data_IF_291633331978
#
_entry.id   IF_291633331978
#
_cell.length_a   1.000
_cell.length_b   1.000
_cell.length_c   1.000
_cell.angle_alpha   90.00
_cell.angle_beta   90.00
_cell.angle_gamma   90.00
#
_symmetry.space_group_name_H-M   'P 1'
#
loop_
_entity.id
_entity.type
_entity.pdbx_description
1 polymer ?
#
# COMPACT_ATOMS: atom_id res chain seq x y z
N UNK A 1 2.06 9.63 -16.70
CA UNK A 1 2.77 8.43 -16.38
C UNK A 1 3.86 8.83 -15.23
N UNK A 2 4.29 8.20 -13.97
CA UNK A 2 5.31 9.00 -13.07
C UNK A 2 6.12 7.65 -12.90
N UNK A 3 7.25 7.92 -12.48
CA UNK A 3 8.01 6.70 -11.65
C UNK A 3 8.49 7.28 -10.26
N UNK A 4 7.72 6.53 -8.91
CA UNK A 4 8.24 7.36 -8.12
C UNK A 4 9.08 7.12 -7.30
N UNK A 5 10.04 7.34 -6.64
CA UNK A 5 11.09 7.45 -6.16
C UNK A 5 11.11 6.58 -4.71
N UNK A 6 12.02 6.03 -4.19
CA UNK A 6 11.72 5.36 -2.88
C UNK A 6 11.83 6.55 -1.79
N UNK A 7 12.29 7.42 -2.10
CA UNK A 7 11.80 8.57 -0.97
C UNK A 7 10.69 9.40 -1.03
N UNK A 8 10.42 9.11 -2.55
CA UNK A 8 8.82 9.46 -2.58
C UNK A 8 7.31 8.28 -1.65
N UNK A 9 7.99 7.05 -2.28
CA UNK A 9 7.28 6.16 -1.73
C UNK A 9 7.04 5.60 -0.18
N UNK A 10 8.22 6.08 0.23
CA UNK A 10 8.46 6.20 1.76
C UNK A 10 7.79 7.26 2.31
N UNK A 11 7.73 8.39 2.10
CA UNK A 11 6.88 9.55 2.26
C UNK A 11 5.39 9.35 2.44
N UNK A 12 5.09 8.61 1.40
CA UNK A 12 3.54 8.85 0.86
C UNK A 12 2.66 7.30 2.03
N UNK A 13 4.04 6.46 2.44
CA UNK A 13 3.08 5.64 2.76
C UNK A 13 3.68 5.24 4.29
N UNK A 14 4.90 6.08 4.97
CA UNK A 14 5.67 5.91 5.93
C UNK A 14 5.18 5.40 7.09
N UNK A 15 4.19 6.09 7.36
CA UNK A 15 2.72 5.85 8.49
C UNK A 15 2.11 4.83 8.60
N UNK A 16 2.55 3.78 7.58
CA UNK A 16 2.14 2.19 7.77
C UNK A 16 2.82 1.51 8.69
N UNK A 17 4.49 1.86 8.30
CA UNK A 17 5.15 0.96 9.26
C UNK A 17 4.98 0.97 10.54
N UNK A 18 4.51 1.96 11.27
CA UNK A 18 4.07 2.43 12.59
C UNK A 18 2.91 0.99 13.14
N UNK A 19 2.09 1.40 11.87
CA UNK A 19 0.44 1.09 12.24
C UNK A 19 0.50 -0.55 11.97
N UNK A 20 1.37 -1.19 11.14
CA UNK A 20 1.44 -2.30 10.54
C UNK A 20 1.94 -3.03 12.49
N UNK A 21 2.66 -2.15 12.81
CA UNK A 21 4.46 -2.70 14.09
C UNK A 21 2.77 -3.21 15.45
N UNK A 22 1.69 -2.88 15.54
CA UNK A 22 0.95 -2.56 16.57
C UNK A 22 -0.17 -3.42 15.88
N UNK A 23 -0.45 -3.38 14.64
CA UNK A 23 -1.55 -3.93 13.92
C UNK A 23 -1.95 -5.60 13.89
N UNK A 24 -0.17 -6.15 13.52
CA UNK A 24 -0.30 -7.48 12.92
C UNK A 24 0.81 -8.51 14.25
N UNK A 25 0.97 -7.95 15.29
CA UNK A 25 1.59 -8.97 16.39
C UNK A 25 0.47 -10.02 16.59
N UNK A 26 -0.36 -9.80 16.80
CA UNK A 26 -1.65 -11.07 16.34
C UNK A 26 -1.44 -11.75 15.35
N UNK A 27 -0.89 -11.55 14.38
CA UNK A 27 -1.50 -12.43 13.23
C UNK A 27 -0.31 -12.98 13.14
N UNK A 28 1.02 -12.86 13.50
CA UNK A 28 2.06 -13.61 14.33
C UNK A 28 2.25 -14.33 14.34
N UNK A 29 1.87 -14.48 16.45
CA UNK A 29 1.46 -15.36 16.92
C UNK A 29 0.84 -16.47 16.41
N UNK A 30 -0.34 -16.15 15.63
CA UNK A 30 -1.27 -17.20 14.85
C UNK A 30 -0.15 -18.16 13.90
N UNK A 31 0.36 -17.19 13.21
CA UNK A 31 0.83 -17.72 12.43
C UNK A 31 2.37 -18.81 12.57
N UNK A 32 2.83 -18.18 13.86
CA UNK A 32 4.05 -19.34 14.40
C UNK A 32 3.69 -20.51 15.19
N UNK A 33 2.54 -20.13 16.05
CA UNK A 33 1.29 -21.47 16.47
C UNK A 33 1.47 -22.52 15.50
N UNK A 34 0.99 -21.94 14.48
CA UNK A 34 0.55 -23.15 12.99
C UNK A 34 1.13 -23.89 12.26
N UNK A 35 2.62 -23.24 11.94
CA UNK A 35 4.21 -23.15 11.63
C UNK A 35 4.76 -24.09 12.50
N UNK A 36 4.85 -23.73 14.06
CA UNK A 36 5.23 -25.08 14.94
C UNK A 36 4.16 -26.00 15.36
N UNK A 37 2.88 -26.12 14.98
CA UNK A 37 2.32 -27.29 15.42
C UNK A 37 2.14 -28.27 14.09
N UNK A 38 1.82 -27.62 13.07
CA UNK A 38 2.26 -28.15 11.47
C UNK A 38 3.07 -29.41 11.87
N UNK A 39 3.75 -29.56 12.11
CA UNK A 39 4.55 -30.75 12.30
C UNK A 39 4.83 -31.73 12.59
N UNK A 40 4.44 -33.29 11.94
CA UNK A 40 4.56 -33.94 11.96
C UNK A 40 4.95 -34.96 13.33
N UNK A 41 6.07 -34.18 14.37
CA UNK A 41 6.85 -34.56 15.52
C UNK A 41 6.47 -32.95 16.09
N UNK A 42 6.48 -33.32 17.19
CA UNK A 42 6.57 -32.56 17.85
C UNK A 42 7.99 -31.83 17.95
N UNK A 43 7.91 -30.04 17.81
CA UNK A 43 9.37 -29.23 17.84
C UNK A 43 10.21 -29.52 18.90
N UNK A 44 9.58 -29.42 20.14
CA UNK A 44 9.84 -28.68 20.94
C UNK A 44 9.89 -30.27 21.74
N UNK A 45 10.34 -31.41 22.87
CA UNK A 45 9.74 -31.72 23.82
C UNK A 45 8.46 -31.39 25.30
N UNK A 46 8.59 -29.98 24.70
CA UNK A 46 7.54 -29.61 26.02
C UNK A 46 6.30 -28.72 25.12
N UNK A 47 5.29 -28.21 25.71
CA UNK A 47 4.29 -27.33 25.07
C UNK A 47 4.30 -25.72 25.44
N UNK A 48 4.36 -25.25 23.76
CA UNK A 48 4.43 -24.27 23.46
C UNK A 48 2.88 -23.55 24.08
N UNK A 49 2.64 -22.21 25.27
CA UNK A 49 1.68 -22.24 25.79
C UNK A 49 0.87 -20.38 24.85
N UNK A 50 -0.24 -20.63 24.31
CA UNK A 50 -0.26 -19.18 24.07
C UNK A 50 0.48 -17.78 24.39
N UNK A 51 0.78 -17.43 25.75
CA UNK A 51 1.31 -16.24 26.25
C UNK A 51 2.80 -16.54 25.46
N UNK A 52 3.38 -17.64 25.10
CA UNK A 52 4.56 -17.60 24.43
C UNK A 52 4.79 -17.50 22.92
N UNK A 53 4.24 -18.15 22.47
CA UNK A 53 3.79 -17.31 21.14
C UNK A 53 3.77 -15.94 20.85
N UNK A 54 2.48 -15.38 22.11
CA UNK A 54 2.50 -13.75 21.79
C UNK A 54 4.34 -13.13 22.12
N UNK A 55 4.99 -13.76 22.90
CA UNK A 55 6.01 -13.24 23.45
C UNK A 55 6.80 -13.43 22.04
N UNK A 56 6.74 -14.34 21.66
CA UNK A 56 8.24 -14.32 20.25
C UNK A 56 7.21 -13.42 19.39
N UNK A 57 5.99 -13.48 18.81
CA UNK A 57 5.15 -12.72 18.06
C UNK A 57 5.90 -10.80 18.75
N UNK A 58 6.07 -10.60 19.40
CA UNK A 58 6.37 -9.69 20.19
C UNK A 58 7.79 -8.95 19.44
N UNK A 59 8.71 -9.86 19.35
CA UNK A 59 9.88 -9.81 19.07
C UNK A 59 10.59 -9.89 17.80
N UNK A 60 9.35 -10.29 16.73
CA UNK A 60 9.52 -10.21 15.55
C UNK A 60 8.37 -9.36 14.91
N UNK A 61 7.77 -8.25 15.61
CA UNK A 61 6.33 -7.21 15.48
C UNK A 61 7.51 -6.31 14.28
N UNK A 62 8.46 -5.85 14.97
CA UNK A 62 8.82 -4.56 14.36
C UNK A 62 9.86 -5.19 13.21
N UNK A 63 10.77 -6.45 13.10
CA UNK A 63 10.71 -6.48 11.75
C UNK A 63 10.01 -7.22 10.73
N UNK A 64 8.96 -7.99 11.08
CA UNK A 64 7.46 -8.22 10.09
C UNK A 64 7.30 -6.72 9.62
N UNK A 65 6.58 -5.67 10.55
CA UNK A 65 6.10 -4.42 10.12
C UNK A 65 7.26 -3.96 8.93
N UNK A 66 8.28 -3.40 9.33
CA UNK A 66 9.03 -3.36 7.91
C UNK A 66 9.30 -4.41 6.84
N UNK A 67 9.16 -5.39 7.07
CA UNK A 67 9.13 -5.96 6.11
C UNK A 67 7.66 -6.22 5.02
N UNK A 68 6.88 -6.10 5.72
CA UNK A 68 5.18 -6.14 5.28
C UNK A 68 5.12 -4.36 4.07
N UNK A 69 6.00 -3.36 5.14
CA UNK A 69 5.60 -1.96 4.58
C UNK A 69 7.08 -1.90 3.61
N UNK A 70 8.28 -2.64 3.29
CA UNK A 70 9.01 -2.99 2.38
C UNK A 70 8.61 -3.15 1.60
N UNK A 71 7.82 -4.09 0.83
CA UNK A 71 6.98 -4.65 -0.03
C UNK A 71 6.75 -3.89 -0.34
N UNK A 72 5.30 -2.56 0.01
CA UNK A 72 4.46 -1.91 -0.82
C UNK A 72 5.47 -0.74 -1.33
N UNK A 73 6.62 -0.51 -0.68
CA UNK A 73 7.46 0.39 -1.19
C UNK A 73 8.25 -0.30 -2.55
N UNK A 74 8.97 -1.66 -2.47
CA UNK A 74 8.86 -2.28 -3.85
C UNK A 74 8.21 -2.71 -4.80
N UNK A 75 6.73 -2.55 -4.66
CA UNK A 75 5.77 -2.80 -5.54
C UNK A 75 5.88 -1.72 -5.90
N UNK A 76 5.51 -0.40 -5.47
CA UNK A 76 5.53 0.60 -5.89
C UNK A 76 6.85 1.31 -6.84
N UNK A 77 7.91 1.05 -6.69
CA UNK A 77 9.18 1.56 -7.07
C UNK A 77 9.73 0.53 -7.67
N UNK A 78 10.07 -0.72 -7.44
CA UNK A 78 10.61 -1.72 -7.71
C UNK A 78 11.80 -1.84 -7.07
N UNK A 79 12.10 -1.17 -6.14
CA UNK A 79 13.39 -1.29 -5.20
C UNK A 79 12.56 -1.37 -3.37
N UNK A 80 13.85 -1.97 -2.68
CA UNK A 80 13.27 -2.78 -1.14
C UNK A 80 13.87 -1.32 -0.62
N UNK A 81 13.53 -0.49 0.05
CA UNK A 81 13.73 0.82 0.87
C UNK A 81 14.78 0.53 2.14
N UNK A 82 15.09 -0.82 2.24
CA UNK A 82 15.95 -1.43 3.25
C UNK A 82 17.18 -2.07 2.65
N UNK A 83 17.23 -2.55 1.47
CA UNK A 83 18.13 -3.03 0.55
C UNK A 83 18.50 -2.78 -0.65
N UNK A 84 19.02 -1.38 -0.65
CA UNK A 84 19.19 -0.55 -1.44
C UNK A 84 20.97 -1.09 -1.68
N UNK A 85 21.04 -1.20 -3.60
CA UNK A 85 22.36 -1.26 -3.79
C UNK A 85 23.53 0.05 -3.53
N UNK A 86 24.34 -0.18 -3.30
CA UNK A 86 25.53 0.84 -3.07
C UNK A 86 25.87 2.21 -4.15
N UNK A 87 25.77 2.85 -3.33
CA UNK A 87 25.81 4.72 -4.12
C UNK A 87 24.28 4.86 -4.87
N UNK A 88 23.11 3.86 -4.47
CA UNK A 88 21.59 4.00 -4.91
C UNK A 88 21.15 5.69 -4.06
N UNK A 89 20.66 6.54 -5.57
CA UNK A 89 20.04 7.72 -4.72
C UNK A 89 18.53 7.62 -4.38
N UNK A 90 17.95 7.65 -3.29
CA UNK A 90 16.68 7.59 -2.65
C UNK A 90 15.55 8.35 -3.71
N UNK A 91 16.21 9.33 -3.84
CA UNK A 91 15.42 10.39 -4.69
C UNK A 91 14.97 10.33 -6.22
N UNK A 92 15.97 9.18 -6.81
CA UNK A 92 16.46 8.62 -8.26
C UNK A 92 14.63 8.30 -8.57
N UNK A 93 14.17 8.48 -9.69
CA UNK A 93 12.99 7.78 -9.91
C UNK A 93 13.23 6.37 -10.04
N UNK A 94 11.74 5.84 -9.16
CA UNK A 94 11.93 4.50 -9.53
C UNK A 94 12.02 3.63 -11.03
N UNK A 95 11.68 1.86 -10.73
CA UNK A 95 12.12 1.28 -11.78
C UNK A 95 10.09 0.61 -12.48
N UNK A 96 9.34 1.15 -11.70
CA UNK A 96 8.36 0.76 -11.93
C UNK A 96 7.24 2.40 -12.50
N UNK A 97 6.66 2.36 -12.95
CA UNK A 97 5.67 2.92 -13.84
C UNK A 97 4.43 2.94 -13.43
N UNK A 98 4.29 3.64 -12.46
CA UNK A 98 2.55 3.99 -12.61
C UNK A 98 1.93 5.48 -13.13
N UNK A 99 0.13 4.89 -13.29
CA UNK A 99 -0.39 5.90 -13.87
C UNK A 99 -1.46 6.55 -12.87
N UNK A 100 -0.29 8.25 -12.81
CA UNK A 100 -1.11 9.21 -11.88
C UNK A 100 -2.70 9.88 -12.28
N UNK A 101 -3.17 10.24 -11.87
CA UNK A 101 -4.58 11.03 -12.40
C UNK A 101 -4.99 11.74 -10.93
N UNK A 102 -5.39 13.31 -11.18
CA UNK A 102 -5.39 14.05 -10.75
C UNK A 102 -7.27 14.45 -10.85
N UNK A 103 -8.20 14.19 -10.02
CA UNK A 103 -9.39 14.37 -9.99
C UNK A 103 -10.38 15.18 -9.13
N UNK A 104 -11.11 16.59 -10.28
CA UNK A 104 -11.11 17.59 -9.40
C UNK A 104 -12.80 17.64 -9.23
N UNK A 105 -13.82 17.97 -8.62
CA UNK A 105 -15.12 18.16 -8.88
C UNK A 105 -15.48 18.15 -6.78
N UNK A 106 -16.86 18.34 -7.60
CA UNK A 106 -18.09 18.47 -6.17
C UNK A 106 -17.52 16.65 -5.21
N UNK A 107 -17.20 16.61 -4.20
CA UNK A 107 -17.36 15.30 -3.58
C UNK A 107 -16.37 14.10 -4.87
N UNK A 108 -15.56 14.89 -5.36
CA UNK A 108 -14.05 13.89 -6.01
C UNK A 108 -13.46 12.71 -5.41
N UNK A 109 -13.31 12.80 -4.08
CA UNK A 109 -12.69 12.18 -3.07
C UNK A 109 -13.37 10.74 -2.86
N UNK A 110 -14.39 11.34 -2.78
CA UNK A 110 -15.90 10.29 -2.24
C UNK A 110 -16.07 9.36 -3.62
N UNK A 111 -16.76 9.81 -4.79
CA UNK A 111 -16.94 9.18 -6.06
C UNK A 111 -15.64 8.45 -6.73
N UNK A 112 -14.42 8.93 -6.51
CA UNK A 112 -13.87 7.73 -7.12
C UNK A 112 -13.82 6.82 -5.83
N UNK A 113 -13.44 6.98 -4.97
CA UNK A 113 -13.19 5.77 -3.71
C UNK A 113 -14.71 4.94 -3.44
N UNK A 114 -15.66 5.49 -4.50
CA UNK A 114 -17.52 4.24 -4.53
C UNK A 114 -16.89 3.90 -5.38
N UNK A 115 -15.84 3.92 -7.07
CA UNK A 115 -15.95 3.36 -7.83
C UNK A 115 -14.90 2.29 -8.06
N UNK A 116 -13.75 2.78 -7.18
CA UNK A 116 -12.71 1.59 -6.65
C UNK A 116 -12.79 0.89 -6.22
N UNK A 117 -14.01 0.63 -5.06
CA UNK A 117 -14.66 -0.09 -3.96
C UNK A 117 -14.03 -0.45 -2.81
N UNK A 118 -13.89 -1.42 -1.73
CA UNK A 118 -13.31 -1.25 -0.75
C UNK A 118 -11.66 -1.70 -1.18
N UNK A 119 -10.79 -2.02 -0.01
CA UNK A 119 -9.12 -2.47 -0.26
C UNK A 119 -9.06 -3.60 -0.44
N UNK A 120 -9.88 -4.06 -0.29
CA UNK A 120 -9.90 -6.30 -0.10
C UNK A 120 -10.90 -5.96 -1.13
N UNK A 121 -10.90 -6.71 -2.63
CA UNK A 121 -11.43 -6.74 -3.55
C UNK A 121 -12.56 -8.16 -3.61
N UNK A 122 -11.75 -9.03 -2.73
CA UNK A 122 -13.36 -9.87 -2.40
C UNK A 122 -14.12 -9.06 -1.45
N UNK A 123 -14.57 -7.93 -1.19
CA UNK A 123 -15.34 -7.45 -0.71
C UNK A 123 -15.90 -6.45 -1.34
N UNK A 124 -15.49 -6.20 -2.52
CA UNK A 124 -16.30 -5.11 -3.50
C UNK A 124 -17.01 -5.76 -4.45
N UNK A 125 -18.40 -5.02 -4.20
CA UNK A 125 -19.18 -5.51 -4.96
C UNK A 125 -19.08 -5.06 -6.58
N UNK A 126 -19.61 -6.00 -7.48
CA UNK A 126 -19.84 -6.06 -8.81
C UNK A 126 -19.54 -4.60 -9.28
N UNK A 127 -18.50 -5.08 -10.62
CA UNK A 127 -18.45 -3.80 -11.38
C UNK A 127 -17.41 -2.26 -10.69
N UNK A 128 -17.03 -2.63 -9.57
CA UNK A 128 -15.81 -1.88 -8.82
C UNK A 128 -14.91 -1.75 -9.53
N UNK A 129 -13.63 -1.18 -9.55
CA UNK A 129 -12.58 -1.32 -10.13
C UNK A 129 -11.37 -2.62 -9.27
N UNK A 130 -11.79 -2.43 -7.91
CA UNK A 130 -10.93 -3.58 -7.61
C UNK A 130 -11.56 -5.25 -7.14
N UNK A 131 -12.78 -4.59 -7.71
CA UNK A 131 -13.64 -6.15 -8.10
C UNK A 131 -13.35 -6.86 -9.03
N UNK A 132 -13.48 -6.04 -10.19
CA UNK A 132 -12.94 -6.47 -11.21
C UNK A 132 -11.14 -6.78 -11.95
N UNK A 133 -10.56 -5.98 -11.26
CA UNK A 133 -9.20 -5.79 -11.55
C UNK A 133 -8.19 -6.19 -10.60
N UNK A 134 -8.53 -6.18 -9.29
CA UNK A 134 -7.74 -6.90 -8.29
C UNK A 134 -7.64 -7.90 -7.92
N UNK A 135 -6.26 -8.33 -7.41
CA UNK A 135 -6.01 -9.73 -7.16
C UNK A 135 -6.14 -10.22 -5.62
N UNK A 136 -5.41 -9.66 -4.72
CA UNK A 136 -5.33 -9.39 -3.33
C UNK A 136 -5.25 -8.24 -2.91
N UNK A 137 -5.19 -7.56 -1.62
CA UNK A 137 -4.84 -6.83 -1.01
C UNK A 137 -4.06 -5.55 -1.20
N UNK A 138 -2.40 -6.21 -1.52
CA UNK A 138 -1.07 -5.88 -2.18
C UNK A 138 -1.78 -5.27 -3.70
N UNK A 139 -1.96 -6.02 -4.41
CA UNK A 139 -2.19 -6.33 -6.04
C UNK A 139 -3.90 -6.02 -6.09
N UNK A 140 -4.30 -4.54 -5.53
CA UNK A 140 -5.89 -4.27 -5.69
C UNK A 140 -6.49 -3.30 -6.75
N UNK A 141 -5.71 -3.39 -7.58
CA UNK A 141 -6.09 -2.76 -9.07
C UNK A 141 -5.36 -1.29 -9.25
N UNK A 142 -6.12 -0.31 -8.09
CA UNK A 142 -5.56 1.34 -7.79
C UNK A 142 -5.70 2.19 -6.55
N UNK A 143 -4.65 2.76 -6.21
CA UNK A 143 -5.32 3.97 -5.30
C UNK A 143 -5.90 5.05 -5.26
N UNK A 144 -6.52 5.14 -4.26
CA UNK A 144 -6.95 6.97 -3.90
C UNK A 144 -7.04 6.87 -2.47
N UNK A 145 -6.96 9.01 -2.59
CA UNK A 145 -7.15 9.12 -1.29
C UNK A 145 -8.33 9.03 -0.52
N UNK A 146 -8.09 9.27 0.47
CA UNK A 146 -9.25 8.45 1.60
C UNK A 146 -10.05 10.15 2.07
N UNK A 147 -9.47 10.87 1.98
CA UNK A 147 -9.70 12.35 2.56
C UNK A 147 -8.99 13.62 1.72
N UNK A 148 -9.86 14.51 1.64
CA UNK A 148 -8.93 15.83 1.13
C UNK A 148 -8.01 16.58 1.45
N UNK A 149 -6.98 16.09 2.69
CA UNK A 149 -5.80 15.93 3.33
C UNK A 149 -5.31 15.77 3.08
N UNK A 150 -5.38 14.21 2.68
CA UNK A 150 -4.65 12.79 1.86
C UNK A 150 -4.24 13.01 0.81
N UNK A 151 -5.46 13.92 -0.22
CA UNK A 151 -5.04 14.31 -1.55
C UNK A 151 -4.34 15.30 -1.57
N UNK A 152 -4.39 16.42 -0.99
CA UNK A 152 -3.33 17.39 -0.90
C UNK A 152 -1.72 17.07 -0.35
N UNK A 153 -1.75 15.93 0.49
CA UNK A 153 -0.08 15.42 0.79
C UNK A 153 0.14 14.63 -0.23
N UNK A 154 -0.58 13.57 -0.81
CA UNK A 154 -0.45 12.73 -2.04
C UNK A 154 0.39 13.44 -2.71
N UNK A 155 -0.86 14.29 -3.92
CA UNK A 155 -0.68 15.12 -5.17
C UNK A 155 0.67 15.85 -4.75
N UNK A 156 1.47 16.48 -3.62
CA UNK A 156 2.23 17.14 -3.31
C UNK A 156 3.73 16.19 -3.39
N UNK A 157 3.76 14.65 -2.89
CA UNK A 157 5.04 14.26 -3.07
C UNK A 157 5.16 13.75 -4.36
N UNK A 158 3.91 13.15 -5.25
CA UNK A 158 4.05 13.20 -6.55
C UNK A 158 4.44 13.79 -7.56
N UNK A 159 4.21 15.22 -7.20
CA UNK A 159 4.59 16.35 -8.31
C UNK A 159 3.40 16.74 -8.63
N UNK A 160 1.77 16.40 -8.34
CA UNK A 160 1.04 17.07 -9.40
C UNK A 160 0.66 18.32 -8.93
N UNK A 161 1.20 19.28 -8.76
CA UNK A 161 0.79 20.21 -7.99
C UNK A 161 0.15 21.32 -8.72
N UNK A 162 0.49 21.30 -9.76
CA UNK A 162 -0.34 22.08 -11.07
C UNK A 162 -1.50 22.19 -10.50
N UNK A 163 -2.80 23.68 -10.46
CA UNK A 163 -4.16 23.47 -10.74
C UNK A 163 -4.32 23.54 -12.38
N UNK A 164 -3.81 24.01 -12.98
CA UNK A 164 -3.97 24.02 -14.34
C UNK A 164 -4.52 23.11 -14.74
N UNK A 165 -5.41 22.90 -15.76
CA UNK A 165 -6.10 22.57 -16.70
C UNK A 165 -4.86 21.31 -17.26
N UNK A 166 -4.79 19.71 -17.30
CA UNK A 166 -3.46 19.34 -18.18
C UNK A 166 -4.41 19.42 -19.91
N UNK A 167 -3.59 18.87 -20.93
CA UNK A 167 -4.18 19.58 -21.98
C UNK A 167 -5.46 18.50 -22.25
N UNK A 168 -5.36 17.08 -21.44
CA UNK A 168 -6.80 16.05 -21.64
C UNK A 168 -7.80 16.92 -20.62
N UNK A 169 -7.80 17.59 -19.67
CA UNK A 169 -8.50 18.48 -18.80
C UNK A 169 -9.44 19.65 -19.67
N UNK A 170 -8.25 19.89 -20.68
CA UNK A 170 -9.06 20.43 -21.78
C UNK A 170 -9.88 20.19 -22.78
N UNK A 171 -9.56 18.65 -23.21
CA UNK A 171 -10.01 17.96 -24.12
C UNK A 171 -11.68 17.44 -23.87
N UNK A 172 -11.52 16.94 -22.33
CA UNK A 172 -12.45 16.31 -21.53
C UNK A 172 -13.55 17.36 -21.31
N UNK A 173 -12.99 18.58 -20.91
CA UNK A 173 -14.41 19.62 -20.71
C UNK A 173 -14.66 20.33 -22.34
N UNK A 174 -13.95 20.59 -23.56
CA UNK A 174 -14.88 20.29 -24.77
C UNK A 174 -15.66 18.95 -25.31
N UNK A 175 -15.26 18.45 -24.70
CA UNK A 175 -16.03 16.69 -24.75
C UNK A 175 -17.68 17.00 -24.28
N UNK A 176 -17.49 17.31 -22.86
CA UNK A 176 -18.57 17.24 -21.96
C UNK A 176 -19.88 18.41 -22.49
N UNK A 177 -18.82 19.81 -23.00
CA UNK A 177 -19.99 20.66 -23.34
C UNK A 177 -20.76 20.61 -24.49
N UNK A 178 -20.69 19.37 -25.55
CA UNK A 178 -21.69 18.98 -26.13
C UNK A 178 -22.02 18.16 -25.96
#
# INVERSE_FOLDING_TARGET
MIHMSVAQAVEFYGFLEKVFEKKLVRNIAVKLAQALESEPVPVFDFPIVPREYQAMAKTLAAKYARSEFANIVEYMTGCNPYNLPDGYRPEQPGRTMCLALLYQGEDAVKKIRDKLGPTDPSKAEGGTVRRDYGADLMRNGAHASDSAESAARERRIIGLTGNEPSEEAAMIREYIRK
#
